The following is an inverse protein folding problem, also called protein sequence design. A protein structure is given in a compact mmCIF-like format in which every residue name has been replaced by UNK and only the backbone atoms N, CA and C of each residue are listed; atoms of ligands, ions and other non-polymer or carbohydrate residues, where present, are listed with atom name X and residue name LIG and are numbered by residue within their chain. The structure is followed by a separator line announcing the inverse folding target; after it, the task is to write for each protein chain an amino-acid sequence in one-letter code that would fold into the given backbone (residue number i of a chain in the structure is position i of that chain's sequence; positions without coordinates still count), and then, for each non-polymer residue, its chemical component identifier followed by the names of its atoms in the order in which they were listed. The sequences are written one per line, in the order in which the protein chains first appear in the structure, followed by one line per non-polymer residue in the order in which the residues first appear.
data_IF_449427672213
#
_entry.id   IF_449427672213
#
_cell.length_a   1.000
_cell.length_b   1.000
_cell.length_c   1.000
_cell.angle_alpha   90.00
_cell.angle_beta   90.00
_cell.angle_gamma   90.00
#
_symmetry.space_group_name_H-M   'P 1'
#
loop_
_entity.id
_entity.type
_entity.pdbx_description
1 polymer ?
#
# COMPACT_ATOMS: atom_id res chain seq x y z
N UNK A 1 -16.72 23.42 18.76
CA UNK A 1 -17.09 22.10 17.79
C UNK A 1 -17.79 21.06 18.13
N UNK A 2 -18.79 21.14 17.26
CA UNK A 2 -20.60 19.97 17.40
C UNK A 2 -19.24 18.39 17.28
N UNK A 3 -20.02 17.59 17.94
CA UNK A 3 -19.73 16.01 18.02
C UNK A 3 -19.07 15.58 16.29
N UNK A 4 -20.22 15.92 15.82
CA UNK A 4 -19.60 15.72 14.20
C UNK A 4 -18.44 15.97 13.77
N UNK A 5 -18.51 17.20 13.77
CA UNK A 5 -17.14 18.08 13.42
C UNK A 5 -15.86 17.43 14.10
N UNK A 6 -15.94 17.00 15.34
CA UNK A 6 -14.88 16.01 16.56
C UNK A 6 -14.37 14.90 15.68
N UNK A 7 -15.58 13.97 15.11
CA UNK A 7 -15.40 13.00 14.38
C UNK A 7 -14.78 12.79 12.88
N UNK A 8 -15.01 14.09 12.13
CA UNK A 8 -14.39 14.66 10.31
C UNK A 8 -12.97 14.75 11.15
N UNK A 9 -12.57 15.64 11.80
CA UNK A 9 -11.12 15.99 12.37
C UNK A 9 -10.14 14.88 12.52
N UNK A 10 -11.05 14.05 13.32
CA UNK A 10 -10.30 12.45 14.41
C UNK A 10 -10.07 11.74 13.45
N UNK A 11 -11.07 11.58 12.10
CA UNK A 11 -10.57 10.43 10.68
C UNK A 11 -9.69 11.51 9.80
N UNK A 12 -9.76 12.61 9.54
CA UNK A 12 -8.48 13.26 9.05
C UNK A 12 -7.59 12.92 9.88
N UNK A 13 -7.08 13.28 10.69
CA UNK A 13 -5.48 12.79 11.33
C UNK A 13 -5.36 11.61 11.13
N UNK A 14 -6.31 10.61 11.83
CA UNK A 14 -5.88 9.50 11.17
C UNK A 14 -5.69 8.98 9.94
N UNK A 15 -5.96 9.42 9.46
CA UNK A 15 -5.92 9.13 7.72
C UNK A 15 -4.74 9.41 7.48
N UNK A 16 -4.69 10.92 8.13
CA UNK A 16 -3.18 11.69 7.95
C UNK A 16 -1.58 10.92 8.08
N UNK A 17 -1.97 10.35 9.40
CA UNK A 17 -1.03 9.63 10.13
C UNK A 17 -0.57 8.24 9.39
N UNK A 18 -1.66 7.59 9.48
CA UNK A 18 -0.74 6.14 8.92
C UNK A 18 -0.49 6.34 6.95
N UNK A 19 -0.90 7.49 6.56
CA UNK A 19 -0.34 7.84 5.14
C UNK A 19 1.45 8.63 5.51
N UNK A 20 1.66 9.31 6.73
CA UNK A 20 2.69 9.74 7.27
C UNK A 20 3.90 8.68 7.30
N UNK A 21 2.86 7.19 8.10
CA UNK A 21 3.84 6.64 8.29
C UNK A 21 4.08 5.48 7.84
N UNK A 22 3.21 5.29 6.60
CA UNK A 22 3.67 4.35 5.23
C UNK A 22 4.62 4.93 4.35
N UNK A 23 4.73 6.47 3.97
CA UNK A 23 5.81 7.02 3.96
C UNK A 23 6.96 6.96 4.38
N UNK A 24 7.74 6.77 5.83
CA UNK A 24 8.09 6.84 6.75
C UNK A 24 8.64 5.38 6.52
N UNK A 25 7.96 4.44 6.89
CA UNK A 25 8.29 3.27 6.60
C UNK A 25 8.95 2.82 4.79
N UNK A 26 8.58 3.20 3.89
CA UNK A 26 9.15 3.17 2.52
C UNK A 26 10.51 3.60 2.40
N UNK A 27 11.12 4.80 3.56
CA UNK A 27 12.20 5.80 4.19
C UNK A 27 13.32 4.20 4.61
N UNK A 28 12.25 3.97 5.46
CA UNK A 28 13.31 2.55 6.69
C UNK A 28 13.32 1.65 5.73
N UNK A 29 12.69 1.14 4.90
CA UNK A 29 12.81 0.35 3.86
C UNK A 29 14.04 0.52 2.49
N UNK A 30 14.35 1.11 2.11
CA UNK A 30 15.34 1.92 1.53
C UNK A 30 16.46 1.99 2.43
N UNK A 31 16.61 2.79 3.31
CA UNK A 31 17.51 2.30 4.29
C UNK A 31 18.60 0.88 4.66
N UNK A 32 17.35 0.11 4.78
CA UNK A 32 17.63 -1.22 4.79
C UNK A 32 18.09 -1.82 3.46
N UNK A 33 17.96 -1.65 2.38
CA UNK A 33 18.91 -1.83 0.74
C UNK A 33 19.91 -1.07 0.82
N UNK A 34 20.56 -0.05 1.03
CA UNK A 34 21.63 0.65 1.38
C UNK A 34 22.83 0.23 2.34
N UNK A 35 21.83 -0.17 3.64
CA UNK A 35 23.13 -0.42 4.63
C UNK A 35 23.30 -1.80 5.11
N UNK A 36 21.98 -2.16 4.76
CA UNK A 36 22.37 -3.66 5.36
C UNK A 36 22.46 -4.54 3.54
N UNK A 37 21.97 -4.47 3.02
CA UNK A 37 22.07 -4.97 1.39
C UNK A 37 21.15 -6.38 1.75
N UNK A 38 19.86 -6.27 1.97
CA UNK A 38 19.10 -7.17 2.42
C UNK A 38 18.05 -7.19 0.74
N UNK A 39 17.45 -8.01 0.67
CA UNK A 39 16.41 -8.42 -0.13
C UNK A 39 15.35 -8.11 0.07
N UNK A 40 14.28 -7.83 -0.95
CA UNK A 40 12.84 -6.81 -0.76
C UNK A 40 11.92 -8.56 -0.36
N UNK A 41 12.03 -9.70 -0.66
CA UNK A 41 11.90 -10.85 -0.50
C UNK A 41 12.18 -10.82 1.45
N UNK A 42 13.27 -10.08 1.77
CA UNK A 42 13.46 -10.57 3.38
C UNK A 42 12.33 -9.95 4.00
N UNK A 43 12.26 -8.85 3.54
CA UNK A 43 11.91 -7.39 4.26
C UNK A 43 10.06 -7.68 4.22
N UNK A 44 9.79 -8.17 3.18
CA UNK A 44 8.17 -8.56 3.39
C UNK A 44 8.05 -9.48 4.06
N UNK A 45 8.59 -11.23 4.04
CA UNK A 45 8.71 -12.11 5.14
C UNK A 45 9.00 -11.56 6.47
N UNK A 46 9.63 -10.74 6.87
CA UNK A 46 9.87 -10.23 7.99
C UNK A 46 8.61 -9.74 8.60
N UNK A 47 7.99 -8.44 7.54
CA UNK A 47 7.26 -7.23 7.76
C UNK A 47 5.99 -8.33 8.11
N UNK A 48 5.62 -9.21 6.91
CA UNK A 48 3.80 -9.69 6.99
C UNK A 48 4.25 -10.85 8.19
N UNK A 49 4.96 -11.32 8.41
CA UNK A 49 4.91 -12.43 9.82
C UNK A 49 4.83 -11.93 10.81
N UNK A 50 6.15 -10.98 11.28
CA UNK A 50 5.92 -10.46 12.76
C UNK A 50 3.90 -9.15 12.50
N UNK A 51 4.06 -8.60 11.49
CA UNK A 51 2.84 -7.69 11.65
C UNK A 51 1.59 -8.75 11.92
N UNK A 52 1.54 -9.61 10.75
CA UNK A 52 0.33 -10.52 11.32
C UNK A 52 0.01 -11.53 12.00
N UNK A 53 1.27 -11.91 13.06
CA UNK A 53 1.19 -12.16 14.23
C UNK A 53 0.64 -11.28 15.17
N UNK A 54 1.19 -9.83 15.02
CA UNK A 54 0.26 -8.58 15.87
C UNK A 54 -0.83 -8.37 15.89
N UNK A 55 -1.48 -8.14 14.45
CA UNK A 55 -2.92 -8.58 14.21
C UNK A 55 -3.62 -9.55 15.04
N UNK A 56 -3.31 -10.68 14.43
CA UNK A 56 -3.99 -12.08 14.48
C UNK A 56 -3.66 -12.46 16.03
N UNK A 57 -2.92 -11.95 16.92
CA UNK A 57 -3.14 -11.73 18.26
C UNK A 57 -4.30 -10.89 18.87
N UNK A 58 -4.12 -9.95 18.28
CA UNK A 58 -4.81 -9.00 19.11
C UNK A 58 -6.21 -8.99 18.31
N UNK A 59 -6.32 -9.82 17.47
CA UNK A 59 -7.89 -9.92 17.15
C UNK A 59 -8.09 -11.52 17.94
N UNK A 60 -7.85 -12.32 17.78
CA UNK A 60 -8.22 -13.78 19.12
C UNK A 60 -8.29 -13.16 20.18
N UNK A 61 -7.49 -12.45 20.90
CA UNK A 61 -7.52 -11.27 22.18
C UNK A 61 -9.20 -10.72 22.13
N UNK A 62 -9.60 -10.28 21.43
CA UNK A 62 -10.66 -9.50 21.35
C UNK A 62 -12.38 -10.77 20.70
N UNK A 63 -11.72 -11.31 19.65
CA UNK A 63 -12.94 -12.14 19.44
C UNK A 63 -12.93 -13.70 19.50
N UNK A 64 -11.64 -14.26 20.51
CA UNK A 64 -11.44 -15.47 21.14
C UNK A 64 -11.50 -16.77 20.10
N UNK A 65 -12.57 -17.60 19.80
CA UNK A 65 -12.62 -18.76 19.19
C UNK A 65 -12.84 -18.28 17.39
N UNK A 66 -13.58 -17.00 17.35
CA UNK A 66 -14.41 -16.38 16.21
C UNK A 66 -13.24 -16.30 15.32
N UNK A 67 -11.75 -15.87 15.67
CA UNK A 67 -10.68 -15.79 14.68
C UNK A 67 -10.77 -17.02 13.97
N UNK A 68 -11.04 -18.05 14.23
CA UNK A 68 -10.62 -19.30 12.90
C UNK A 68 -12.32 -19.57 12.88
N UNK A 69 -13.18 -18.65 12.88
CA UNK A 69 -14.23 -19.16 11.68
C UNK A 69 -14.35 -19.16 10.38
N UNK A 70 -13.54 -18.12 9.64
CA UNK A 70 -13.30 -18.07 8.55
C UNK A 70 -12.53 -19.02 7.69
N UNK A 71 -11.97 -20.11 8.27
CA UNK A 71 -11.66 -21.62 8.32
C UNK A 71 -12.55 -22.78 8.08
N UNK A 72 -13.45 -22.52 8.85
CA UNK A 72 -14.93 -23.22 8.59
C UNK A 72 -15.32 -23.42 7.35
N UNK A 73 -15.31 -23.19 6.64
CA UNK A 73 -15.87 -22.77 5.58
C UNK A 73 -14.87 -22.88 4.91
N UNK A 74 -14.72 -24.20 3.89
CA UNK A 74 -13.68 -24.68 2.84
C UNK A 74 -13.91 -24.19 1.52
N UNK A 75 -15.21 -23.65 0.90
CA UNK A 75 -15.31 -22.37 0.34
C UNK A 75 -14.42 -21.13 0.32
N UNK A 76 -14.02 -21.24 1.62
CA UNK A 76 -13.06 -19.84 2.09
C UNK A 76 -11.46 -19.97 1.39
N UNK A 77 -11.34 -20.86 1.27
CA UNK A 77 -10.00 -21.29 0.97
C UNK A 77 -9.19 -20.68 -0.37
N UNK A 78 -9.28 -21.35 -1.03
CA UNK A 78 -8.94 -20.71 -2.36
C UNK A 78 -9.40 -19.60 -2.65
N UNK A 79 -10.31 -18.63 -2.55
CA UNK A 79 -9.91 -16.81 -2.55
C UNK A 79 -9.72 -16.26 -1.38
N UNK A 80 -9.82 -16.62 -0.55
CA UNK A 80 -8.94 -16.34 0.84
C UNK A 80 -7.65 -16.14 0.68
N UNK A 81 -6.98 -17.15 -0.09
CA UNK A 81 -5.65 -17.63 -0.65
C UNK A 81 -5.27 -16.49 -1.76
N UNK A 82 -6.19 -16.58 -2.58
CA UNK A 82 -5.90 -15.45 -4.27
C UNK A 82 -5.86 -14.05 -2.83
N UNK A 83 -6.70 -13.46 -2.26
CA UNK A 83 -6.43 -12.17 -1.67
C UNK A 83 -5.37 -12.25 -0.69
N UNK A 84 -4.31 -13.39 -0.36
CA UNK A 84 -3.06 -13.20 0.85
C UNK A 84 -1.92 -13.13 -0.44
N UNK A 85 -2.55 -13.65 -1.41
CA UNK A 85 -0.88 -13.77 -2.70
C UNK A 85 -1.25 -12.71 -3.20
N UNK A 86 -2.47 -12.23 -4.38
CA UNK A 86 -2.51 -11.28 -5.11
C UNK A 86 -2.83 -9.93 -4.71
N UNK A 87 -3.57 -9.82 -2.99
CA UNK A 87 -3.72 -8.35 -2.63
C UNK A 87 -2.30 -8.24 -2.04
N UNK A 88 -2.11 -8.82 -0.43
CA UNK A 88 -1.32 -8.29 0.40
C UNK A 88 0.46 -8.74 -0.39
N UNK A 89 0.72 -9.99 -0.38
CA UNK A 89 1.65 -10.71 -0.24
C UNK A 89 2.46 -9.32 -1.90
N UNK A 90 1.82 -8.85 -3.69
CA UNK A 90 2.17 -8.85 -4.29
C UNK A 90 2.00 -6.71 -4.04
N UNK A 91 1.22 -6.18 -3.29
CA UNK A 91 1.16 -5.21 -2.49
C UNK A 91 2.67 -4.88 -1.98
N UNK A 92 3.82 -5.88 -1.18
CA UNK A 92 4.39 -5.61 -0.59
C UNK A 92 5.27 -5.50 -1.39
N UNK A 93 5.49 -6.68 -1.92
CA UNK A 93 6.69 -7.70 -2.37
C UNK A 93 7.33 -6.70 -3.48
N UNK A 94 6.02 -6.27 -4.33
CA UNK A 94 6.45 -5.45 -5.69
C UNK A 94 6.59 -4.13 -5.21
N UNK A 95 5.98 -3.39 -4.16
CA UNK A 95 6.20 -1.98 -3.68
C UNK A 95 7.63 -2.24 -2.98
N UNK A 96 8.30 -2.98 -2.45
CA UNK A 96 9.22 -3.23 -1.79
C UNK A 96 10.83 -3.61 -2.85
N UNK A 97 10.06 -4.48 -4.17
CA UNK A 97 10.84 -4.59 -4.92
C UNK A 97 11.31 -3.38 -6.01
N UNK A 98 10.29 -2.38 -6.07
CA UNK A 98 10.40 -1.11 -6.64
C UNK A 98 11.05 -0.21 -6.07
N UNK A 99 11.20 0.23 -4.50
CA UNK A 99 11.95 0.54 -4.01
C UNK A 99 13.72 0.07 -4.13
N UNK A 100 13.83 -1.10 -3.88
CA UNK A 100 15.13 -1.49 -4.24
C UNK A 100 15.85 -1.73 -5.45
N UNK A 101 14.87 -1.52 -6.81
CA UNK A 101 15.74 -1.10 -7.92
C UNK A 101 15.29 0.30 -8.55
N UNK A 102 15.12 1.09 -7.35
CA UNK A 102 14.40 2.72 -7.45
C UNK A 102 14.96 3.84 -6.31
N UNK A 103 13.59 4.42 -5.78
CA UNK A 103 13.54 4.88 -4.60
C UNK A 103 12.08 4.60 -3.99
N UNK A 104 11.80 5.07 -2.56
CA UNK A 104 10.81 4.93 -1.89
C UNK A 104 9.82 5.64 -2.18
N UNK A 105 10.18 7.07 -2.69
CA UNK A 105 9.43 8.21 -3.67
C UNK A 105 8.64 7.72 -4.69
N UNK A 106 9.40 6.91 -5.75
CA UNK A 106 8.97 6.44 -6.84
C UNK A 106 8.00 5.40 -6.78
N UNK A 107 8.52 4.52 -5.87
CA UNK A 107 7.45 3.13 -5.31
C UNK A 107 6.09 4.03 -5.33
N UNK A 108 6.36 4.69 -4.17
CA UNK A 108 4.72 5.52 -3.70
C UNK A 108 3.91 5.82 -4.89
N UNK A 109 4.52 7.39 -5.52
CA UNK A 109 3.67 7.65 -6.30
C UNK A 109 3.52 6.88 -7.37
N UNK A 110 4.13 5.51 -8.44
CA UNK A 110 3.63 4.76 -8.65
C UNK A 110 2.36 3.88 -8.40
N UNK A 111 2.50 2.98 -6.91
CA UNK A 111 1.49 2.38 -6.75
C UNK A 111 0.14 3.17 -6.06
N UNK A 112 0.50 5.14 -6.65
CA UNK A 112 -0.85 5.77 -6.30
C UNK A 112 -1.67 5.85 -7.64
N UNK A 113 -0.94 5.29 -8.84
CA UNK A 113 -1.84 4.91 -9.51
C UNK A 113 -2.91 3.74 -9.64
N UNK A 114 -3.26 2.81 -8.71
CA UNK A 114 -4.05 2.11 -8.28
C UNK A 114 -5.82 1.95 -8.85
N UNK A 115 -5.63 3.00 -8.25
CA UNK A 115 -7.58 3.98 -9.07
C UNK A 115 -7.91 3.53 -10.05
N UNK A 116 -6.74 3.62 -11.31
CA UNK A 116 -6.34 3.14 -12.81
C UNK A 116 -6.96 1.54 -12.63
N UNK A 117 -6.45 0.90 -12.14
CA UNK A 117 -6.56 -1.00 -11.91
C UNK A 117 -7.95 -1.09 -11.31
N UNK A 118 -8.97 -0.18 -9.98
CA UNK A 118 -9.71 -0.37 -9.77
C UNK A 118 -10.86 -0.14 -10.88
N UNK A 119 -11.16 0.82 -11.61
CA UNK A 119 -11.76 1.27 -12.46
C UNK A 119 -11.91 0.50 -13.81
N UNK A 120 -10.37 0.02 -14.29
CA UNK A 120 -10.40 -1.17 -15.35
C UNK A 120 -11.28 -2.92 -14.35
N UNK A 121 -11.27 -3.18 -13.54
CA UNK A 121 -11.60 -4.27 -13.19
C UNK A 121 -13.10 -3.81 -12.94
N UNK A 122 -13.35 -2.52 -11.98
CA UNK A 122 -15.00 -2.87 -12.34
C UNK A 122 -15.72 -2.74 -13.93
N UNK A 123 -14.75 -2.04 -14.70
CA UNK A 123 -15.28 -2.13 -16.31
C UNK A 123 -15.16 -3.76 -17.17
N UNK A 124 -14.13 -4.35 -15.93
CA UNK A 124 -14.16 -5.63 -16.71
C UNK A 124 -15.13 -6.42 -16.28
N UNK A 125 -15.11 -6.77 -14.83
CA UNK A 125 -16.21 -7.48 -14.24
C UNK A 125 -17.84 -6.76 -13.82
N UNK A 126 -17.68 -5.45 -13.60
CA UNK A 126 -19.08 -5.12 -13.40
C UNK A 126 -19.90 -4.30 -14.48
N UNK A 127 -18.99 -4.83 -15.75
CA UNK A 127 -19.25 -3.87 -17.24
C UNK A 127 -19.95 -2.49 -16.87
N UNK A 128 -19.70 -1.94 -15.52
CA UNK A 128 -19.30 -0.64 -15.42
C UNK A 128 -18.98 0.54 -16.35
N UNK A 129 -19.66 1.27 -16.92
CA UNK A 129 -18.95 2.27 -18.10
C UNK A 129 -18.17 3.30 -17.20
N UNK A 130 -16.82 3.61 -17.74
CA UNK A 130 -16.01 4.80 -17.20
C UNK A 130 -17.13 6.27 -18.39
N UNK A 131 -16.91 7.09 -16.44
CA UNK A 131 -17.26 8.67 -17.32
C UNK A 131 -16.47 9.37 -18.27
N UNK A 132 -16.15 10.15 -18.80
CA UNK A 132 -15.40 10.91 -19.53
C UNK A 132 -14.67 11.48 -18.95
N UNK A 133 -14.75 12.17 -17.88
CA UNK A 133 -13.66 12.53 -17.03
C UNK A 133 -12.75 11.64 -16.36
N UNK A 134 -13.58 10.25 -15.82
CA UNK A 134 -12.63 9.16 -15.31
C UNK A 134 -11.30 8.66 -16.58
N UNK A 135 -11.88 8.68 -17.73
CA UNK A 135 -10.90 8.02 -18.62
C UNK A 135 -10.06 9.28 -18.98
N UNK A 136 -10.63 10.56 -18.86
CA UNK A 136 -9.16 12.15 -19.18
C UNK A 136 -8.58 12.25 -17.71
N UNK A 137 -8.94 11.73 -16.27
CA UNK A 137 -8.13 11.39 -15.46
C UNK A 137 -6.73 10.11 -15.59
N UNK A 138 -7.24 9.29 -16.02
CA UNK A 138 -6.36 7.90 -15.81
C UNK A 138 -5.98 8.16 -17.45
N UNK A 139 -5.69 9.17 -18.59
CA UNK A 139 -4.78 9.35 -19.50
C UNK A 139 -3.45 10.66 -18.75
N UNK A 140 -4.21 12.25 -17.90
CA UNK A 140 -3.36 12.36 -17.29
C UNK A 140 -2.41 11.60 -16.48
N UNK A 141 -2.93 10.71 -15.69
CA UNK A 141 -2.12 10.05 -14.93
C UNK A 141 -0.70 8.75 -15.91
N UNK A 142 -1.16 8.34 -17.11
CA UNK A 142 -0.97 7.86 -18.01
C UNK A 142 0.39 8.44 -17.92
N UNK A 143 0.02 9.93 -18.62
CA UNK A 143 1.19 10.82 -18.95
C UNK A 143 2.31 11.16 -17.96
N UNK A 144 1.89 11.75 -16.69
CA UNK A 144 2.46 11.75 -15.53
C UNK A 144 3.48 10.01 -15.29
N UNK A 145 3.11 8.98 -15.28
CA UNK A 145 3.77 7.57 -15.16
C UNK A 145 5.00 7.99 -16.06
N UNK A 146 4.22 8.48 -17.71
CA UNK A 146 5.56 8.50 -18.85
C UNK A 146 6.93 9.78 -18.62
N UNK A 147 6.13 10.66 -18.03
CA UNK A 147 6.92 11.50 -17.41
C UNK A 147 7.91 11.21 -16.56
N UNK A 148 7.71 10.13 -15.37
CA UNK A 148 8.59 9.90 -14.38
C UNK A 148 9.66 8.89 -14.76
N UNK A 149 8.91 8.03 -16.14
CA UNK A 149 9.72 6.98 -16.31
C UNK A 149 11.08 7.47 -16.97
N UNK A 150 11.07 8.69 -17.89
CA UNK A 150 11.82 9.31 -19.12
C UNK A 150 12.41 10.56 -18.91
N UNK A 151 11.85 11.30 -17.51
CA UNK A 151 12.29 12.11 -17.53
C UNK A 151 12.00 13.54 -18.62
N UNK A 152 11.09 13.38 -19.52
CA UNK A 152 10.70 14.00 -20.93
C UNK A 152 11.58 13.36 -22.04
N UNK A 153 12.58 12.36 -22.08
CA UNK A 153 13.48 12.08 -22.52
C UNK A 153 13.18 10.73 -23.42
N UNK A 154 12.02 10.93 -24.38
CA UNK A 154 11.42 9.53 -24.64
C UNK A 154 12.36 8.28 -25.13
N UNK A 155 13.59 8.94 -25.77
CA UNK A 155 14.36 7.43 -26.14
C UNK A 155 15.38 6.71 -25.02
N UNK A 156 14.89 7.41 -23.85
CA UNK A 156 15.80 6.78 -22.62
C UNK A 156 14.73 6.78 -21.21
N UNK A 157 14.87 5.46 -20.57
CA UNK A 157 13.99 5.28 -19.42
C UNK A 157 15.35 6.14 -18.43
N UNK A 158 14.74 6.94 -17.84
CA UNK A 158 15.52 7.44 -16.30
C UNK A 158 15.56 6.41 -15.28
N UNK A 159 14.21 5.56 -15.07
CA UNK A 159 14.62 4.34 -13.90
C UNK A 159 14.00 3.07 -14.71
N UNK A 160 14.82 2.00 -13.89
CA UNK A 160 15.06 0.66 -14.14
C UNK A 160 14.03 0.09 -15.15
N UNK A 161 13.40 -0.20 -15.92
CA UNK A 161 12.27 -0.91 -16.29
C UNK A 161 11.40 -2.05 -15.75
N UNK A 162 12.35 -2.29 -14.69
CA UNK A 162 12.02 -3.80 -13.43
C UNK A 162 11.50 -2.89 -12.65
N UNK A 163 11.75 -1.44 -12.17
CA UNK A 163 11.36 -0.43 -11.24
C UNK A 163 9.72 -0.23 -11.49
N UNK A 164 9.94 0.46 -13.10
CA UNK A 164 8.47 0.62 -13.49
C UNK A 164 7.12 -0.29 -13.18
N UNK A 165 7.91 -1.78 -13.79
CA UNK A 165 6.65 -2.66 -13.87
C UNK A 165 6.49 -3.21 -12.52
N UNK A 166 7.47 -3.25 -11.46
CA UNK A 166 7.32 -3.98 -10.01
C UNK A 166 6.51 -2.79 -9.50
N UNK A 167 6.72 -1.41 -9.55
CA UNK A 167 5.69 -0.12 -9.06
C UNK A 167 3.91 -0.70 -9.73
N UNK A 168 4.02 -0.67 -10.80
CA UNK A 168 3.01 -1.04 -11.30
C UNK A 168 2.02 -2.34 -10.93
N UNK A 169 2.62 -3.39 -11.13
CA UNK A 169 1.91 -4.52 -10.46
C UNK A 169 2.00 -4.36 -8.63
N UNK A 170 2.43 -3.90 -7.44
CA UNK A 170 2.03 -3.32 -6.43
C UNK A 170 0.72 -2.35 -6.76
N UNK A 171 0.61 -1.58 -7.78
CA UNK A 171 -0.53 -0.77 -7.54
C UNK A 171 -1.85 -1.66 -8.30
N UNK A 172 -1.58 -2.57 -9.13
CA UNK A 172 -1.81 -3.95 -9.63
C UNK A 172 -2.66 -4.13 -8.02
N UNK A 173 -1.67 -4.79 -7.01
CA UNK A 173 -2.06 -5.23 -5.67
C UNK A 173 -2.81 -4.92 -4.50
N UNK A 174 -2.59 -3.69 -4.43
CA UNK A 174 -3.26 -2.52 -4.15
C UNK A 174 -5.27 -2.93 -4.25
N UNK A 175 -5.57 -2.78 -6.00
CA UNK A 175 -6.58 -2.94 -6.08
C UNK A 175 -6.91 -4.38 -5.55
N UNK A 176 -6.37 -5.16 -5.66
CA UNK A 176 -6.90 -6.85 -5.25
C UNK A 176 -6.46 -6.57 -3.80
N UNK A 177 -6.10 -6.14 -2.84
CA UNK A 177 -5.73 -5.81 -1.61
C UNK A 177 -7.45 -5.06 -1.06
N UNK A 178 -8.21 -4.39 -1.46
CA UNK A 178 -9.18 -3.55 -1.81
C UNK A 178 -10.12 -4.39 -1.91
N UNK A 179 -10.70 -5.14 -3.48
CA UNK A 179 -11.31 -6.02 -3.67
C UNK A 179 -11.81 -7.19 -3.22
N UNK A 180 -10.72 -7.98 -3.23
CA UNK A 180 -10.97 -9.40 -2.36
C UNK A 180 -11.29 -10.04 -1.26
N UNK A 181 -10.97 -8.61 -0.13
CA UNK A 181 -10.90 -8.96 1.21
C UNK A 181 -12.27 -8.76 1.50
N UNK A 182 -13.08 -7.86 0.73
CA UNK A 182 -14.09 -6.96 0.84
C UNK A 182 -15.73 -8.25 1.62
N UNK A 183 -15.87 -9.42 1.03
CA UNK A 183 -17.54 -10.42 1.46
C UNK A 183 -16.13 -10.89 2.80
N UNK A 184 -15.36 -11.48 3.09
CA UNK A 184 -14.63 -11.66 4.25
C UNK A 184 -14.85 -10.50 5.44
N UNK A 185 -14.24 -9.52 4.97
CA UNK A 185 -13.99 -8.11 6.06
C UNK A 185 -15.96 -7.99 6.18
N UNK A 186 -17.11 -8.07 5.76
CA UNK A 186 -18.47 -8.17 5.65
C UNK A 186 -18.87 -9.15 6.73
N UNK A 187 -18.11 -10.49 6.57
CA UNK A 187 -18.88 -12.06 7.12
C UNK A 187 -18.15 -11.87 8.43
N UNK A 188 -16.84 -11.67 8.92
CA UNK A 188 -15.89 -12.36 10.08
C UNK A 188 -15.03 -11.00 10.50
N UNK A 189 -15.64 -10.07 9.85
CA UNK A 189 -14.82 -8.59 10.04
C UNK A 189 -13.32 -8.29 9.56
N UNK A 190 -13.45 -7.16 9.82
CA UNK A 190 -11.83 -6.79 8.71
C UNK A 190 -10.19 -7.16 9.87
N UNK A 191 -10.45 -7.10 11.16
CA UNK A 191 -8.99 -7.24 11.89
C UNK A 191 -8.50 -8.87 11.77
N UNK A 192 -9.92 -9.73 11.69
CA UNK A 192 -9.38 -11.04 11.38
C UNK A 192 -8.90 -11.53 10.01
N UNK A 193 -9.89 -10.94 9.19
CA UNK A 193 -9.44 -10.89 7.45
C UNK A 193 -7.69 -10.42 7.00
N UNK A 194 -7.79 -9.49 7.82
CA UNK A 194 -5.96 -9.01 7.37
C UNK A 194 -5.05 -9.70 7.96
N UNK A 195 -5.41 -10.15 9.36
CA UNK A 195 -4.43 -10.74 10.17
C UNK A 195 -3.99 -11.98 9.41
N UNK A 196 -5.13 -12.93 9.52
CA UNK A 196 -4.63 -14.29 8.69
C UNK A 196 -4.46 -13.95 7.29
N UNK A 197 -4.74 -13.06 6.44
CA UNK A 197 -4.51 -12.57 4.83
C UNK A 197 -2.55 -11.85 5.11
N UNK A 198 -2.26 -11.56 5.73
CA UNK A 198 -0.97 -11.26 6.06
C UNK A 198 0.02 -12.52 7.11
N UNK A 199 -0.57 -13.27 7.69
CA UNK A 199 -0.22 -14.68 7.78
C UNK A 199 0.18 -15.61 6.81
N UNK A 200 -0.98 -15.26 6.03
CA UNK A 200 -0.60 -16.49 4.42
C UNK A 200 -0.11 -15.89 3.48
N UNK A 201 0.07 -14.86 3.59
CA UNK A 201 1.19 -13.96 2.36
C UNK A 201 2.61 -13.60 3.08
N UNK A 202 2.46 -14.01 4.41
CA UNK A 202 3.62 -14.22 5.10
C UNK A 202 4.19 -15.02 5.08
N UNK A 203 3.76 -16.44 5.00
CA UNK A 203 4.31 -17.84 4.91
C UNK A 203 4.50 -17.77 3.31
N UNK A 204 3.52 -17.20 2.13
CA UNK A 204 4.30 -17.75 1.05
C UNK A 204 5.26 -16.72 0.85
N UNK A 205 5.65 -15.86 1.30
CA UNK A 205 7.09 -14.92 1.39
C UNK A 205 8.24 -15.62 1.58
N UNK A 206 8.13 -16.55 2.98
CA UNK A 206 8.99 -16.95 3.38
C UNK A 206 9.47 -18.10 2.90
N UNK A 207 8.57 -18.80 2.08
CA UNK A 207 8.82 -19.93 0.83
C UNK A 207 9.67 -19.37 0.43
N UNK A 208 9.43 -18.29 -0.52
CA UNK A 208 10.54 -17.47 -1.25
C UNK A 208 11.92 -17.30 -0.76
N UNK A 209 11.55 -16.36 0.42
CA UNK A 209 12.91 -15.47 0.76
C UNK A 209 12.40 -15.74 2.08
N UNK A 210 13.07 -16.97 3.30
CA UNK A 210 12.72 -17.02 4.38
C UNK A 210 13.57 -15.91 5.39
N UNK A 211 12.43 -15.62 6.51
CA UNK A 211 12.92 -14.60 7.19
C UNK A 211 14.35 -14.68 8.60
N UNK A 212 14.57 -16.50 8.47
CA UNK A 212 15.96 -16.71 8.88
C UNK A 212 17.12 -16.92 8.17
N UNK A 213 17.16 -16.53 6.98
CA UNK A 213 18.19 -16.40 6.44
C UNK A 213 18.45 -15.23 6.24
N UNK A 214 19.60 -14.61 7.46
CA UNK A 214 19.52 -13.46 7.39
C UNK A 214 21.58 -13.14 6.28
N UNK A 215 20.91 -11.78 5.51
CA UNK A 215 22.15 -11.76 4.47
C UNK A 215 22.84 -10.30 5.30
N UNK A 216 22.94 -10.23 6.66
CA UNK A 216 23.89 -9.27 7.08
C UNK A 216 23.54 -9.54 8.60
N UNK A 217 24.58 -8.82 9.70
CA UNK A 217 24.67 -9.36 10.80
C UNK A 217 23.59 -8.21 11.74
N UNK A 218 22.62 -8.92 12.68
CA UNK A 218 21.39 -8.03 12.91
C UNK A 218 22.54 -7.18 13.88
N UNK A 219 22.38 -5.70 14.10
CA UNK A 219 22.60 -4.79 15.30
C UNK A 219 21.54 -4.66 16.00
N UNK A 220 21.72 -3.37 17.01
CA UNK A 220 20.62 -2.94 17.47
C UNK A 220 19.69 -1.78 16.58
N UNK A 221 20.15 -1.35 15.65
CA UNK A 221 18.92 -0.78 14.57
C UNK A 221 18.73 -1.32 13.61
N UNK A 222 19.39 -2.66 12.94
CA UNK A 222 18.35 -2.94 12.31
C UNK A 222 17.25 -3.88 12.85
N UNK A 223 17.37 -4.11 14.49
CA UNK A 223 16.30 -4.82 15.22
C UNK A 223 15.03 -3.92 15.39
N UNK A 224 15.77 -2.95 15.79
CA UNK A 224 14.72 -1.19 16.02
C UNK A 224 13.99 -0.74 14.70
N UNK A 225 14.32 -0.90 13.07
CA UNK A 225 13.77 -0.77 12.32
C UNK A 225 12.59 -1.67 11.75
N UNK A 226 13.66 -3.22 11.85
CA UNK A 226 12.50 -3.96 11.60
C UNK A 226 11.37 -4.26 12.77
N UNK A 227 11.07 -3.44 14.17
CA UNK A 227 9.92 -3.51 14.71
C UNK A 227 9.12 -2.47 14.62
N UNK A 228 9.86 -1.34 14.04
CA UNK A 228 9.57 0.17 13.38
C UNK A 228 8.10 -0.23 12.40
N UNK A 229 9.26 -0.59 11.33
CA UNK A 229 8.22 -1.35 9.78
C UNK A 229 6.84 -2.38 10.24
N UNK A 230 7.20 -3.35 10.52
CA UNK A 230 6.33 -4.27 11.75
C UNK A 230 5.43 -3.58 12.70
N UNK A 231 5.65 -3.23 13.37
CA UNK A 231 4.64 -3.07 14.48
C UNK A 231 4.09 -1.52 13.56
N UNK A 232 4.39 -0.35 13.66
CA UNK A 232 4.54 0.80 12.94
C UNK A 232 3.61 1.13 12.23
N UNK A 233 4.51 0.89 10.84
CA UNK A 233 4.32 0.78 9.63
C UNK A 233 3.36 -0.13 9.16
N UNK A 234 2.93 -1.49 10.02
CA UNK A 234 1.98 -2.18 9.14
C UNK A 234 0.66 -2.55 10.07
N UNK A 235 0.96 -3.07 11.08
CA UNK A 235 -0.30 -3.23 12.46
C UNK A 235 -0.85 -1.87 13.05
N UNK A 236 0.10 -1.06 13.08
CA UNK A 236 -0.61 0.39 14.42
C UNK A 236 -1.28 1.03 12.52
N UNK A 237 -0.27 0.89 11.83
CA UNK A 237 -0.92 1.86 10.19
C UNK A 237 -2.19 1.79 9.89
N UNK A 238 -2.42 0.20 9.84
CA UNK A 238 -3.59 -0.20 9.29
C UNK A 238 -4.74 -0.08 10.28
N UNK A 239 -4.67 -0.30 11.68
CA UNK A 239 -5.25 -0.04 12.56
C UNK A 239 -6.31 1.97 12.91
N UNK A 240 -5.21 2.72 12.33
CA UNK A 240 -5.43 3.75 12.57
C UNK A 240 -6.16 4.12 10.90
N UNK A 241 -5.84 3.75 9.90
CA UNK A 241 -6.38 3.68 8.78
C UNK A 241 -7.96 3.17 8.97
N UNK A 242 -7.93 2.09 9.37
CA UNK A 242 -9.49 1.49 9.85
C UNK A 242 -9.95 2.44 10.09
N UNK A 243 -9.50 2.69 11.48
CA UNK A 243 -10.41 3.57 12.65
C UNK A 243 -10.83 5.16 11.79
N UNK A 244 -9.81 5.51 10.78
CA UNK A 244 -10.22 6.39 9.55
C UNK A 244 -11.57 6.27 8.67
N UNK A 245 -11.58 5.27 8.32
CA UNK A 245 -12.71 4.79 7.27
C UNK A 245 -13.71 4.72 8.00
N UNK A 246 -14.06 4.39 9.31
CA UNK A 246 -15.31 4.10 9.97
C UNK A 246 -15.47 5.73 10.83
N UNK A 247 -15.19 6.74 10.53
CA UNK A 247 -15.00 8.29 11.24
C UNK A 247 -15.53 9.36 9.78
N UNK A 248 -15.05 8.97 8.78
CA UNK A 248 -15.04 10.12 7.53
C UNK A 248 -15.19 9.19 6.46
N UNK A 249 -15.77 9.95 5.06
CA UNK A 249 -16.28 9.28 4.35
C UNK A 249 -15.20 8.25 3.30
N UNK A 250 -15.02 7.66 2.71
CA UNK A 250 -14.21 7.09 1.69
C UNK A 250 -13.47 8.09 0.52
N UNK A 251 -14.17 9.16 0.54
CA UNK A 251 -13.56 9.98 -0.35
C UNK A 251 -12.57 10.89 0.40
N UNK A 252 -12.90 11.68 1.90
CA UNK A 252 -11.46 12.08 2.58
C UNK A 252 -10.69 10.95 2.89
N UNK A 253 -10.70 9.69 2.97
CA UNK A 253 -9.26 8.68 3.01
C UNK A 253 -8.66 9.08 1.75
N UNK A 254 -9.46 8.75 0.75
CA UNK A 254 -8.84 8.60 -0.66
C UNK A 254 -7.59 10.32 -0.95
N UNK A 255 -8.26 11.60 -0.81
CA UNK A 255 -7.87 12.34 -0.78
C UNK A 255 -6.52 12.54 0.32
N UNK A 256 -6.51 12.23 1.24
CA UNK A 256 -5.67 12.59 2.71
C UNK A 256 -4.52 11.08 2.36
N UNK A 257 -4.52 10.46 1.69
CA UNK A 257 -4.03 9.02 1.25
C UNK A 257 -2.46 9.62 0.58
N UNK A 258 -3.00 10.51 -0.40
CA UNK A 258 -1.83 11.83 -1.21
C UNK A 258 -0.62 11.69 0.23
N UNK A 259 -1.21 12.17 1.07
CA UNK A 259 -0.15 11.79 2.17
C UNK A 259 1.41 11.31 2.38
N UNK A 260 0.77 9.70 1.59
CA UNK A 260 1.90 8.74 1.45
C UNK A 260 2.97 9.01 1.04
N UNK A 261 2.99 9.57 -0.27
CA UNK A 261 3.63 9.88 -1.48
C UNK A 261 4.16 11.20 -1.66
N UNK A 262 3.85 12.17 -0.95
CA UNK A 262 4.03 13.32 -0.25
C UNK A 262 5.14 13.07 0.68
N UNK A 263 5.19 12.80 1.86
CA UNK A 263 5.70 11.99 2.88
C UNK A 263 7.08 11.37 2.55
N UNK A 264 6.82 10.71 1.70
CA UNK A 264 7.82 9.71 1.27
C UNK A 264 8.98 10.24 0.09
N UNK A 265 8.95 11.47 -0.85
CA UNK A 265 8.93 11.93 -1.60
C UNK A 265 10.11 13.01 -0.53
N UNK A 266 9.61 13.59 0.19
CA UNK A 266 9.58 14.72 1.28
C UNK A 266 10.98 14.27 2.54
N UNK A 267 11.10 12.89 2.81
CA UNK A 267 11.69 12.48 3.31
C UNK A 267 12.80 11.33 2.43
N UNK A 268 12.75 11.27 1.66
CA UNK A 268 13.55 10.88 0.68
C UNK A 268 14.93 12.07 0.13
N UNK A 269 14.33 13.44 -0.08
CA UNK A 269 15.19 14.76 -0.11
C UNK A 269 15.85 14.96 1.07
N UNK A 270 14.96 15.03 2.15
CA UNK A 270 15.73 15.09 3.79
C UNK A 270 16.63 14.39 4.08
N UNK A 271 16.61 13.06 3.68
CA UNK A 271 17.22 11.50 4.72
C UNK A 271 18.22 10.94 3.54
N UNK A 272 17.46 10.87 2.21
CA UNK A 272 18.62 10.01 1.24
C UNK A 272 18.74 11.04 0.30
N UNK A 273 19.09 12.21 -0.05
CA UNK A 273 19.87 12.74 -0.84
C UNK A 273 18.95 12.63 -2.37
N UNK A 274 18.09 12.04 -2.06
CA UNK A 274 16.90 12.57 -3.59
C UNK A 274 17.19 13.77 -4.04
N UNK A 275 17.64 13.90 -5.10
CA UNK A 275 17.70 14.85 -5.98
C UNK A 275 16.16 15.62 -6.88
N UNK A 276 15.35 16.46 -6.46
CA UNK A 276 13.90 16.68 -6.88
C UNK A 276 13.99 17.97 -7.97
N UNK A 277 14.38 17.20 -9.40
CA UNK A 277 13.82 18.31 -10.75
C UNK A 277 12.71 18.40 -10.98
N UNK A 278 12.32 19.18 -11.69
CA UNK A 278 10.80 19.61 -12.34
C UNK A 278 10.00 18.29 -12.77
N UNK A 279 10.94 17.36 -13.34
CA UNK A 279 9.97 16.64 -14.32
C UNK A 279 9.84 15.81 -13.38
N UNK A 280 10.16 15.55 -11.65
CA UNK A 280 9.71 14.70 -10.65
C UNK A 280 8.52 15.18 -9.99
N UNK A 281 8.44 16.56 -10.24
CA UNK A 281 7.68 17.50 -9.33
C UNK A 281 6.06 17.36 -10.30
N UNK A 282 6.69 17.78 -11.47
CA UNK A 282 5.30 17.63 -12.72
C UNK A 282 4.61 16.07 -12.76
N UNK A 283 5.62 15.20 -12.59
CA UNK A 283 4.98 13.83 -12.76
C UNK A 283 4.38 13.40 -11.54
N UNK A 284 4.73 13.75 -10.30
CA UNK A 284 3.96 13.63 -9.12
C UNK A 284 2.60 14.26 -9.14
N UNK A 285 2.25 15.56 -9.43
CA UNK A 285 1.41 16.71 -9.86
C UNK A 285 0.44 15.88 -10.69
N UNK A 286 0.95 15.29 -12.13
CA UNK A 286 -0.05 14.74 -13.14
C UNK A 286 -0.51 13.37 -12.31
N UNK A 287 0.25 12.54 -11.12
CA UNK A 287 -0.49 11.29 -11.13
C UNK A 287 -1.57 11.82 -9.91
N UNK A 288 -0.97 12.33 -8.73
CA UNK A 288 -1.57 12.40 -7.55
C UNK A 288 -3.04 13.44 -7.51
N UNK A 289 -2.63 13.97 -8.29
CA UNK A 289 -4.33 15.05 -8.68
C UNK A 289 -5.17 14.50 -9.35
N UNK A 290 -4.93 13.56 -10.29
CA UNK A 290 -6.38 13.00 -11.46
C UNK A 290 -6.79 12.17 -10.72
N UNK A 291 -5.90 11.17 -9.54
CA UNK A 291 -6.28 10.16 -8.75
C UNK A 291 -7.01 10.06 -7.94
N UNK A 292 -6.97 11.91 -7.25
CA UNK A 292 -7.43 12.08 -6.22
C UNK A 292 -9.12 12.73 -7.23
N UNK A 293 -9.16 13.40 -8.05
CA UNK A 293 -10.34 13.57 -8.23
C UNK A 293 -11.34 12.30 -9.03
N UNK A 294 -10.32 11.43 -9.79
CA UNK A 294 -11.07 10.25 -10.32
C UNK A 294 -11.62 9.40 -9.27
N UNK A 295 -10.99 9.24 -7.56
CA UNK A 295 -11.63 8.80 -6.08
C UNK A 295 -12.76 9.58 -5.62
N UNK A 296 -12.86 10.63 -6.41
CA UNK A 296 -14.09 12.31 -5.83
C UNK A 296 -15.06 11.27 -6.59
N UNK A 297 -14.89 11.27 -7.89
CA UNK A 297 -15.70 10.77 -8.77
C UNK A 297 -16.68 9.59 -8.30
N UNK A 298 -15.71 8.54 -8.39
CA UNK A 298 -16.39 7.32 -8.18
C UNK A 298 -17.11 7.40 -6.92
N UNK A 299 -16.71 7.99 -5.77
CA UNK A 299 -16.97 8.06 -4.12
C UNK A 299 -18.75 8.73 -5.07
N UNK A 300 -18.89 9.38 -5.82
CA UNK A 300 -20.28 9.99 -5.81
C UNK A 300 -20.85 9.06 -6.54
N UNK A 301 -20.50 8.67 -7.46
CA UNK A 301 -21.28 7.22 -8.48
C UNK A 301 -21.73 6.42 -7.22
N UNK A 302 -21.19 6.28 -6.14
CA UNK A 302 -21.40 4.63 -5.16
C UNK A 302 -22.65 5.39 -3.99
N UNK A 303 -23.05 6.61 -4.53
CA UNK A 303 -23.95 7.29 -3.71
C UNK A 303 -25.29 6.91 -4.17
#
# INVERSE_FOLDING_TARGET
MNQYQKKIVKGTIYSLLSGLIWGICGILGEYFFTHYQVSSGWITSMRLTLAGSLVLMWSAMQLKSQVLDIWRDKKNYLPFLAYAILGIFSVQYFFYLCVEYSNAATATILQFISPVFILFYNRLVYHKRASKSAIFYVLVAMLGVGLMATKGDLSQLSMTPLALVTGLLSAMGVMFNVILPQPFAKRYGFVPTVGWGMILAGLFSNVLSPVYQLSFTPDIWSILICLIIAFFGTAFAFFISMKAVSLVSPLVVSVISASEPLSSALLSVLFLGLVVDWSLLLAMALIILPMIFLSIEEAKESK
#
